data_IF_979112404349
#
_entry.id   IF_979112404349
#
_cell.length_a   1.000
_cell.length_b   1.000
_cell.length_c   1.000
_cell.angle_alpha   90.00
_cell.angle_beta   90.00
_cell.angle_gamma   90.00
#
_symmetry.space_group_name_H-M   'P 1'
#
loop_
_entity.id
_entity.type
_entity.pdbx_description
1 polymer ?
#
# COMPACT_ATOMS: atom_id res chain seq x y z
N UNK A 1 -11.89 -2.51 -1.30
CA UNK A 1 -11.28 -1.42 -0.44
C UNK A 1 -12.29 -1.50 1.16
N UNK A 2 -13.40 -1.00 1.23
CA UNK A 2 -14.16 -0.52 2.65
C UNK A 2 -14.00 -2.07 3.30
N UNK A 3 -14.55 -3.29 2.75
CA UNK A 3 -14.02 -4.40 3.83
C UNK A 3 -12.74 -4.65 4.42
N UNK A 4 -11.71 -4.56 3.65
CA UNK A 4 -10.36 -4.14 4.07
C UNK A 4 -10.00 -3.00 5.41
N UNK A 5 -10.45 -2.32 5.03
CA UNK A 5 -10.96 -0.87 6.18
C UNK A 5 -11.24 -1.17 7.24
N UNK A 6 -12.95 -1.87 7.25
CA UNK A 6 -13.21 -2.31 8.04
C UNK A 6 -12.80 -3.21 9.07
N UNK A 7 -12.17 -4.43 8.36
CA UNK A 7 -11.41 -5.53 9.32
C UNK A 7 -9.86 -5.32 9.91
N UNK A 8 -9.28 -3.87 9.36
CA UNK A 8 -8.25 -3.27 9.91
C UNK A 8 -8.95 -2.59 11.29
N UNK A 9 -9.65 -1.68 11.18
CA UNK A 9 -10.45 -1.12 12.61
C UNK A 9 -11.09 -1.90 13.52
N UNK A 10 -11.86 -3.29 12.89
CA UNK A 10 -11.82 -4.19 14.00
C UNK A 10 -10.84 -5.15 14.78
N UNK A 11 -9.95 -5.44 13.82
CA UNK A 11 -8.18 -5.76 14.16
C UNK A 11 -7.52 -5.18 15.28
N UNK A 12 -7.19 -3.49 14.91
CA UNK A 12 -7.25 -2.81 15.45
C UNK A 12 -7.60 -2.44 17.04
N UNK A 13 -9.07 -2.29 17.34
CA UNK A 13 -9.67 -2.35 18.50
C UNK A 13 -9.32 -3.51 19.27
N UNK A 14 -9.37 -4.57 18.50
CA UNK A 14 -8.80 -6.06 19.21
C UNK A 14 -7.46 -5.85 20.12
N UNK A 15 -6.00 -5.31 19.19
CA UNK A 15 -5.10 -4.85 19.17
C UNK A 15 -5.00 -3.87 20.07
N UNK A 16 -5.38 -2.60 19.83
CA UNK A 16 -5.65 -1.83 21.44
C UNK A 16 -6.25 -2.50 22.76
N UNK A 17 -7.45 -2.95 22.49
CA UNK A 17 -7.66 -3.71 24.24
C UNK A 17 -6.85 -4.52 24.34
N UNK A 18 -6.37 -5.36 23.64
CA UNK A 18 -4.88 -6.61 23.91
C UNK A 18 -4.27 -5.49 24.99
N UNK A 19 -3.71 -4.89 24.93
CA UNK A 19 -2.67 -3.85 24.66
C UNK A 19 -2.81 -3.40 26.35
N UNK A 20 -3.90 -2.32 26.39
CA UNK A 20 -4.24 -1.92 27.30
C UNK A 20 -4.93 -2.90 28.96
N UNK A 21 -4.94 -4.31 28.22
CA UNK A 21 -6.09 -5.05 29.46
C UNK A 21 -4.67 -6.15 29.21
N UNK A 22 -3.64 -6.39 28.89
CA UNK A 22 -2.34 -7.07 29.06
C UNK A 22 -2.24 -7.54 30.57
N UNK A 23 -1.96 -8.24 30.76
CA UNK A 23 -2.07 -9.28 32.25
C UNK A 23 -3.08 -9.00 33.33
N UNK A 24 -4.27 -8.17 33.08
CA UNK A 24 -5.25 -8.17 33.97
C UNK A 24 -6.14 -9.38 34.03
N UNK A 25 -6.56 -10.10 35.04
CA UNK A 25 -7.28 -11.52 35.18
C UNK A 25 -8.50 -11.43 35.34
N UNK A 26 -9.27 -10.53 35.13
CA UNK A 26 -10.64 -10.51 34.58
C UNK A 26 -10.69 -9.87 33.10
N UNK A 27 -9.81 -10.25 32.23
CA UNK A 27 -9.72 -9.63 30.59
C UNK A 27 -10.93 -10.43 30.05
N UNK A 28 -11.80 -9.80 29.36
CA UNK A 28 -12.65 -10.76 28.00
C UNK A 28 -12.46 -11.50 27.65
N UNK A 29 -10.87 -11.58 27.38
CA UNK A 29 -10.18 -12.59 26.92
C UNK A 29 -10.12 -13.80 27.17
N UNK A 30 -10.18 -14.31 28.78
CA UNK A 30 -9.93 -14.99 29.52
C UNK A 30 -10.16 -16.39 29.15
N UNK A 31 -12.18 -16.87 28.88
CA UNK A 31 -12.36 -17.90 28.57
C UNK A 31 -11.94 -18.21 27.23
N UNK A 32 -10.96 -17.75 26.93
CA UNK A 32 -10.06 -18.02 25.38
C UNK A 32 -8.86 -17.84 25.62
N UNK A 33 -8.24 -17.21 26.29
CA UNK A 33 -7.07 -17.16 27.25
C UNK A 33 -6.80 -17.28 28.07
N UNK A 34 -6.56 -18.25 29.21
CA UNK A 34 -6.70 -18.35 30.53
C UNK A 34 -5.64 -17.68 31.39
N UNK A 35 -4.41 -17.99 30.23
CA UNK A 35 -2.94 -17.36 31.32
C UNK A 35 -2.97 -16.14 30.77
N UNK A 36 -2.70 -14.96 32.00
CA UNK A 36 -2.57 -13.78 31.53
C UNK A 36 -1.19 -12.99 30.33
N UNK A 37 0.02 -14.53 30.88
CA UNK A 37 1.07 -13.98 29.73
C UNK A 37 0.81 -14.44 28.44
N UNK A 38 -0.27 -14.57 28.24
CA UNK A 38 -0.66 -14.75 26.20
C UNK A 38 -1.34 -13.63 25.70
N UNK A 39 -2.07 -12.70 26.47
CA UNK A 39 -1.99 -11.69 26.23
C UNK A 39 -1.08 -10.41 25.58
N UNK A 40 0.07 -10.52 25.88
CA UNK A 40 1.27 -10.17 25.08
C UNK A 40 1.14 -10.69 23.72
N UNK A 41 1.83 -12.03 23.65
CA UNK A 41 1.63 -12.30 22.13
C UNK A 41 0.80 -12.70 21.43
N UNK A 42 -0.93 -12.27 22.08
CA UNK A 42 -2.14 -11.69 20.96
C UNK A 42 -1.43 -10.57 20.36
N UNK A 43 -1.24 -9.61 21.84
CA UNK A 43 -1.12 -7.80 21.23
C UNK A 43 0.22 -7.49 20.04
N UNK A 44 0.73 -8.67 20.34
CA UNK A 44 2.43 -8.37 19.31
C UNK A 44 1.72 -9.18 17.77
N UNK A 45 1.62 -10.29 18.29
CA UNK A 45 0.40 -11.08 16.78
C UNK A 45 -0.30 -10.42 15.92
N UNK A 46 -1.58 -9.39 17.04
CA UNK A 46 -2.51 -8.61 16.12
C UNK A 46 -2.08 -7.18 15.75
N UNK A 47 -1.05 -7.37 16.38
CA UNK A 47 -0.52 -5.64 16.08
C UNK A 47 0.38 -6.01 13.99
N UNK A 48 1.30 -7.23 14.34
CA UNK A 48 1.77 -7.77 13.30
C UNK A 48 0.92 -7.60 12.13
N UNK A 49 -0.31 -8.35 12.61
CA UNK A 49 -1.27 -8.74 11.41
C UNK A 49 -1.92 -7.00 10.67
N UNK A 50 -2.41 -6.26 11.62
CA UNK A 50 -2.16 -4.87 11.28
C UNK A 50 -1.48 -3.95 10.38
N UNK A 51 -0.29 -4.46 10.63
CA UNK A 51 1.12 -3.60 10.26
C UNK A 51 0.83 -4.55 8.72
N UNK A 52 1.21 -5.60 8.47
CA UNK A 52 0.84 -6.48 7.19
C UNK A 52 -0.33 -5.92 6.29
N UNK A 53 -1.87 -5.95 7.25
CA UNK A 53 -2.77 -5.40 6.29
C UNK A 53 -2.65 -4.22 5.94
N UNK A 54 -2.20 -3.33 6.75
CA UNK A 54 -1.95 -1.61 6.44
C UNK A 54 -0.91 -1.08 5.15
N UNK A 55 0.17 -2.58 5.05
CA UNK A 55 1.41 -2.23 4.09
C UNK A 55 0.39 -2.62 2.78
N UNK A 56 0.00 -4.03 2.80
CA UNK A 56 -0.97 -4.50 1.50
C UNK A 56 -1.81 -3.65 0.98
N UNK A 57 -2.57 -2.80 1.61
CA UNK A 57 -3.50 -1.51 1.52
C UNK A 57 -2.94 -0.66 0.55
N UNK A 58 -1.49 -0.17 1.43
CA UNK A 58 -0.74 1.32 1.39
C UNK A 58 -0.62 0.96 -0.24
N UNK A 59 0.54 -0.46 -0.17
CA UNK A 59 1.07 -0.86 -1.89
C UNK A 59 -0.29 -0.69 -2.81
N UNK A 60 -1.14 -1.42 -2.64
CA UNK A 60 -2.33 -1.67 -3.44
C UNK A 60 -2.73 -0.37 -4.13
N UNK A 61 -3.20 0.83 -3.17
CA UNK A 61 -3.57 1.94 -2.82
C UNK A 61 -2.60 2.85 -4.13
N UNK A 62 -1.17 2.41 -3.75
CA UNK A 62 -0.42 3.73 -4.62
C UNK A 62 -0.43 2.59 -5.97
N UNK A 63 -0.24 1.21 -6.14
CA UNK A 63 -0.74 0.85 -7.78
C UNK A 63 -1.90 1.67 -8.15
N UNK A 64 -2.98 1.69 -7.71
CA UNK A 64 -4.00 1.96 -8.46
C UNK A 64 -4.32 3.64 -8.47
N UNK A 65 -3.26 4.54 -8.10
CA UNK A 65 -3.19 5.88 -8.03
C UNK A 65 -2.17 6.60 -9.37
N UNK A 66 -1.16 5.18 -9.33
CA UNK A 66 -0.60 4.80 -10.47
C UNK A 66 -0.81 5.05 -11.34
N UNK A 67 -1.91 4.27 -11.45
CA UNK A 67 -2.37 3.72 -13.10
C UNK A 67 -3.31 4.60 -13.21
N UNK A 68 -4.23 5.56 -12.59
CA UNK A 68 -4.78 6.35 -12.71
C UNK A 68 -4.53 7.83 -13.37
N UNK A 69 -3.27 8.13 -12.47
CA UNK A 69 -2.59 9.10 -13.29
C UNK A 69 -1.74 8.57 -14.99
N UNK A 70 -1.72 7.36 -14.89
CA UNK A 70 -0.85 7.37 -16.77
C UNK A 70 -2.40 7.34 -17.52
N UNK A 71 -3.42 6.93 -17.04
CA UNK A 71 -4.92 7.15 -17.50
C UNK A 71 -5.08 8.40 -17.82
N UNK A 72 -5.31 9.54 -17.02
CA UNK A 72 -5.45 10.86 -17.09
C UNK A 72 -4.28 11.42 -18.26
N UNK A 73 -2.87 10.97 -18.09
CA UNK A 73 -1.98 11.46 -19.14
C UNK A 73 -2.24 10.53 -20.45
N UNK A 74 -3.01 9.54 -20.82
CA UNK A 74 -3.05 8.84 -21.94
C UNK A 74 -2.55 9.34 -23.64
N UNK A 75 -4.23 10.77 -23.46
CA UNK A 75 -3.60 11.16 -24.89
C UNK A 75 -2.22 11.63 -25.37
N UNK A 76 -2.02 12.64 -23.90
CA UNK A 76 -0.73 12.83 -24.21
C UNK A 76 0.28 11.60 -24.30
N UNK A 77 0.39 10.40 -24.07
CA UNK A 77 1.29 9.53 -24.14
C UNK A 77 1.12 8.81 -25.50
N UNK A 78 -0.14 8.80 -26.43
CA UNK A 78 -0.50 8.35 -27.43
C UNK A 78 -0.08 9.49 -28.29
N UNK A 79 0.30 11.01 -28.14
CA UNK A 79 0.32 12.26 -29.28
C UNK A 79 2.23 11.59 -29.34
N UNK A 80 2.47 11.61 -27.81
CA UNK A 80 4.33 11.22 -27.91
C UNK A 80 4.76 10.03 -28.52
N UNK A 81 3.60 9.05 -28.61
CA UNK A 81 4.37 7.84 -29.61
C UNK A 81 4.08 8.20 -31.02
N UNK A 82 2.90 9.14 -31.51
CA UNK A 82 2.88 9.60 -32.56
C UNK A 82 4.05 10.38 -33.18
N UNK A 83 4.82 10.84 -32.37
CA UNK A 83 5.95 11.38 -32.28
C UNK A 83 7.07 10.90 -32.30
N UNK A 84 7.38 9.44 -32.98
CA UNK A 84 8.08 8.37 -32.59
C UNK A 84 8.86 8.79 -31.50
N UNK A 85 8.43 8.90 -29.94
CA UNK A 85 8.91 9.07 -28.68
C UNK A 85 9.17 7.55 -28.59
N UNK A 86 10.19 7.14 -27.85
CA UNK A 86 10.31 6.18 -26.68
C UNK A 86 9.94 6.06 -26.04
N UNK A 87 9.32 4.75 -25.23
CA UNK A 87 8.68 4.45 -24.05
C UNK A 87 9.25 4.75 -22.97
N UNK A 88 10.55 4.96 -23.15
CA UNK A 88 12.05 5.34 -21.75
C UNK A 88 11.15 7.33 -21.75
N UNK A 89 11.74 7.53 -23.21
CA UNK A 89 11.72 8.67 -23.31
C UNK A 89 10.22 9.90 -23.08
N UNK A 90 8.99 8.53 -22.97
CA UNK A 90 7.64 8.98 -22.81
C UNK A 90 8.09 8.63 -21.55
N UNK A 91 8.03 8.43 -20.23
CA UNK A 91 8.38 7.71 -19.23
C UNK A 91 9.28 9.07 -18.27
N UNK A 92 10.49 9.21 -19.00
CA UNK A 92 10.89 10.31 -18.20
C UNK A 92 9.90 11.63 -18.67
N UNK A 93 9.57 12.20 -19.63
CA UNK A 93 8.81 13.08 -19.66
C UNK A 93 7.51 13.34 -18.43
N UNK A 94 7.37 11.92 -18.22
CA UNK A 94 5.72 11.76 -17.44
C UNK A 94 6.31 12.12 -15.79
N UNK A 95 7.36 11.37 -15.94
CA UNK A 95 8.67 11.48 -14.47
C UNK A 95 8.31 13.24 -13.96
N UNK A 96 9.23 13.74 -15.03
CA UNK A 96 9.47 15.02 -14.92
C UNK A 96 7.97 16.15 -14.66
N UNK A 97 7.12 15.79 -15.63
CA UNK A 97 5.74 16.58 -15.28
C UNK A 97 5.42 15.91 -13.93
N UNK A 98 5.64 15.21 -13.50
CA UNK A 98 5.48 14.53 -11.86
C UNK A 98 6.39 15.36 -10.71
N UNK A 99 7.25 16.19 -11.20
CA UNK A 99 8.21 16.81 -9.95
C UNK A 99 9.53 15.78 -9.78
N UNK A 100 9.47 14.62 -10.40
CA UNK A 100 10.18 13.25 -9.94
C UNK A 100 11.57 13.68 -10.58
N UNK A 101 12.66 14.56 -10.01
CA UNK A 101 13.91 14.87 -10.87
C UNK A 101 15.32 14.14 -10.83
N UNK A 102 15.21 13.08 -9.76
CA UNK A 102 16.06 11.87 -9.77
C UNK A 102 16.15 11.37 -8.04
N UNK A 103 16.80 10.17 -8.60
CA UNK A 103 17.36 9.32 -7.24
C UNK A 103 16.70 7.74 -7.19
N UNK A 104 16.99 6.97 -5.82
CA UNK A 104 16.13 5.69 -6.37
C UNK A 104 14.73 5.55 -6.53
N UNK A 105 14.16 6.27 -5.74
CA UNK A 105 12.60 6.27 -6.20
C UNK A 105 12.08 6.51 -7.42
N UNK A 106 12.82 7.11 -7.97
CA UNK A 106 12.34 7.92 -9.61
C UNK A 106 12.72 6.65 -10.44
N UNK A 107 14.24 5.83 -10.33
CA UNK A 107 14.57 4.86 -11.26
C UNK A 107 13.49 3.76 -11.19
N UNK A 108 13.46 3.58 -9.89
CA UNK A 108 11.64 2.49 -9.67
C UNK A 108 10.78 2.64 -10.12
N UNK A 109 10.22 4.03 -10.20
CA UNK A 109 9.00 4.51 -11.04
C UNK A 109 9.35 4.59 -12.54
N UNK A 110 10.50 5.10 -12.97
CA UNK A 110 10.85 4.74 -14.56
C UNK A 110 11.17 3.40 -14.92
N UNK A 111 10.96 2.10 -14.33
CA UNK A 111 11.25 1.32 -14.61
C UNK A 111 9.51 0.37 -14.61
N UNK A 112 8.98 1.07 -13.15
CA UNK A 112 7.49 0.61 -13.56
C UNK A 112 6.82 1.40 -15.20
N UNK A 113 6.78 2.38 -15.03
CA UNK A 113 6.39 3.45 -16.28
C UNK A 113 6.41 2.54 -17.53
N UNK A 114 8.23 2.55 -17.67
CA UNK A 114 8.44 1.34 -18.90
C UNK A 114 7.51 0.26 -19.25
N UNK A 115 7.47 -0.53 -18.25
CA UNK A 115 6.98 -2.02 -18.06
C UNK A 115 5.82 -1.48 -18.26
N UNK A 116 4.83 -0.24 -18.00
CA UNK A 116 3.65 -0.66 -17.92
C UNK A 116 3.11 0.26 -19.76
N UNK A 117 3.79 1.33 -20.06
CA UNK A 117 3.56 1.67 -21.21
C UNK A 117 4.28 0.36 -22.49
N UNK A 118 4.82 -0.82 -22.28
CA UNK A 118 5.42 -1.85 -23.27
C UNK A 118 3.83 -2.36 -23.37
N UNK A 119 3.24 -2.52 -22.49
CA UNK A 119 1.54 -3.25 -22.67
C UNK A 119 0.40 -2.38 -22.35
N UNK A 120 1.16 -0.89 -22.49
CA UNK A 120 -0.09 -0.09 -23.32
C UNK A 120 -0.41 0.61 -25.11
N UNK A 121 -1.11 -0.26 -25.36
CA UNK A 121 -1.49 0.06 -26.87
C UNK A 121 -2.13 0.66 -27.31
#
# INVERSE_FOLDING_TARGET
MYIIYGLMLLIGLVAMYSLLNTGNPDSLLRPILPNPAHDLYVAVISSFLVFILGFFVFFFRDQEGFLQLIELNADRIRSMRQGKKTDAQIADSILAAMGSTGGYRHNLAKKKLIAYLAGFK
#
